data_IF_036060222530
#
_entry.id   IF_036060222530
#
_cell.length_a   1.000
_cell.length_b   1.000
_cell.length_c   1.000
_cell.angle_alpha   90.00
_cell.angle_beta   90.00
_cell.angle_gamma   90.00
#
_symmetry.space_group_name_H-M   'P 1'
#
loop_
_entity.id
_entity.type
_entity.pdbx_description
1 polymer ?
#
# COMPACT_ATOMS: atom_id res chain seq x y z
N UNK A 1 -7.25 -25.72 -4.87
CA UNK A 1 -8.33 -25.96 -5.09
C UNK A 1 -9.41 -24.88 -4.80
N UNK A 2 -9.89 -24.67 -5.58
CA UNK A 2 -11.20 -23.49 -5.12
C UNK A 2 -11.91 -24.21 -3.97
N UNK A 3 -11.77 -22.90 -2.71
CA UNK A 3 -12.67 -22.86 -1.52
C UNK A 3 -14.36 -22.42 -1.91
N UNK A 4 -15.28 -22.91 -1.08
CA UNK A 4 -16.08 -21.86 -0.90
C UNK A 4 -16.17 -20.79 0.38
N UNK A 5 -14.99 -20.25 0.35
CA UNK A 5 -14.62 -18.96 1.77
C UNK A 5 -14.65 -17.81 1.54
N UNK A 6 -14.61 -17.10 1.98
CA UNK A 6 -14.24 -15.62 2.47
C UNK A 6 -12.87 -15.43 3.62
N UNK A 7 -12.17 -14.68 2.80
CA UNK A 7 -10.71 -14.21 3.92
C UNK A 7 -10.89 -12.97 3.67
N UNK A 8 -10.76 -12.84 4.90
CA UNK A 8 -11.05 -11.50 5.78
C UNK A 8 -9.48 -10.69 6.13
N UNK A 9 -8.82 -9.24 6.25
CA UNK A 9 -7.81 -8.75 6.47
C UNK A 9 -8.36 -7.67 7.98
N UNK A 10 -8.08 -7.56 8.79
CA UNK A 10 -8.84 -6.94 10.17
C UNK A 10 -7.69 -6.54 10.46
N UNK A 11 -7.23 -5.18 10.22
CA UNK A 11 -5.98 -4.53 10.68
C UNK A 11 -5.79 -4.17 12.05
N UNK A 12 -7.07 -3.69 12.60
CA UNK A 12 -6.44 -3.93 14.26
C UNK A 12 -6.79 -4.85 14.92
N UNK A 13 -6.39 -6.16 14.73
CA UNK A 13 -6.63 -7.37 15.30
C UNK A 13 -5.55 -8.15 15.01
N UNK A 14 -4.73 -7.40 13.99
CA UNK A 14 -3.56 -8.21 13.41
C UNK A 14 -3.35 -8.87 12.87
N UNK A 15 -4.55 -9.71 12.35
CA UNK A 15 -5.06 -11.00 11.75
C UNK A 15 -5.64 -10.98 10.66
N UNK A 16 -5.50 -12.24 9.93
CA UNK A 16 -6.15 -12.58 8.53
C UNK A 16 -7.73 -13.68 9.00
N UNK A 17 -8.48 -13.93 8.70
CA UNK A 17 -9.05 -14.89 8.55
C UNK A 17 -10.16 -15.50 7.83
N UNK A 18 -9.92 -16.59 7.69
CA UNK A 18 -11.17 -16.96 6.80
C UNK A 18 -12.53 -17.96 7.61
N UNK A 19 -13.27 -17.56 6.45
CA UNK A 19 -14.84 -18.23 6.71
C UNK A 19 -15.54 -19.18 5.87
N UNK A 20 -16.14 -20.30 6.07
CA UNK A 20 -16.50 -20.10 5.62
C UNK A 20 -17.62 -19.80 4.52
N UNK A 21 -18.18 -19.57 3.56
CA UNK A 21 -19.28 -18.51 3.10
C UNK A 21 -20.61 -18.83 3.31
N UNK A 22 -20.81 -20.34 3.25
CA UNK A 22 -22.32 -21.07 3.41
C UNK A 22 -22.65 -20.68 4.98
N UNK A 23 -21.95 -21.00 5.47
CA UNK A 23 -22.22 -21.04 7.09
C UNK A 23 -21.96 -20.73 7.60
N UNK A 24 -20.62 -19.35 7.70
CA UNK A 24 -20.00 -18.16 8.28
C UNK A 24 -19.34 -19.16 9.27
N UNK A 25 -18.83 -20.68 9.67
CA UNK A 25 -17.82 -20.78 10.11
C UNK A 25 -16.87 -20.34 10.15
N UNK A 26 -15.41 -20.12 11.06
CA UNK A 26 -14.35 -20.04 10.85
C UNK A 26 -13.19 -21.22 10.79
N UNK A 27 -12.69 -21.25 9.55
CA UNK A 27 -11.57 -22.21 9.10
C UNK A 27 -10.23 -22.01 9.84
N UNK A 28 -10.01 -20.80 9.35
CA UNK A 28 -8.52 -20.15 9.96
C UNK A 28 -8.02 -18.61 10.26
N UNK A 29 -7.22 -18.79 10.88
CA UNK A 29 -6.43 -17.23 11.50
C UNK A 29 -4.83 -17.05 11.20
N UNK A 30 -4.51 -16.40 10.50
CA UNK A 30 -2.94 -15.84 10.28
C UNK A 30 -2.74 -14.77 11.58
N UNK A 31 -1.87 -14.72 12.40
CA UNK A 31 -1.61 -13.99 12.57
C UNK A 31 -1.16 -13.85 14.20
N UNK A 32 -0.27 -12.92 15.16
CA UNK A 32 -0.07 -13.93 16.02
C UNK A 32 -1.18 -14.42 17.38
N UNK A 33 -0.48 -15.00 17.82
CA UNK A 33 -1.69 -15.92 18.88
C UNK A 33 -1.62 -15.25 20.17
N UNK A 34 -0.66 -14.62 20.56
CA UNK A 34 -0.82 -13.56 21.96
C UNK A 34 -1.94 -12.72 22.43
N UNK A 35 -2.46 -13.23 23.00
CA UNK A 35 -3.87 -12.48 23.74
C UNK A 35 -5.42 -12.91 23.38
N UNK A 36 -4.86 -14.24 22.37
CA UNK A 36 -5.74 -14.96 21.74
C UNK A 36 -6.27 -16.18 22.93
N UNK A 37 -7.33 -16.37 23.30
CA UNK A 37 -8.28 -17.60 23.73
C UNK A 37 -7.40 -18.66 23.61
N UNK A 38 -7.16 -19.50 23.99
CA UNK A 38 -6.12 -20.58 23.90
C UNK A 38 -6.80 -21.72 23.09
N UNK A 39 -8.29 -21.93 23.42
CA UNK A 39 -9.22 -22.94 22.75
C UNK A 39 -9.33 -22.25 20.98
N UNK A 40 -9.26 -21.21 20.90
CA UNK A 40 -8.75 -20.59 19.69
C UNK A 40 -7.60 -20.56 18.78
N UNK A 41 -6.30 -20.71 19.55
CA UNK A 41 -5.36 -20.42 18.86
C UNK A 41 -5.06 -22.40 18.41
N UNK A 42 -5.10 -23.36 19.25
CA UNK A 42 -5.56 -24.59 19.13
C UNK A 42 -6.26 -24.53 18.07
N UNK A 43 -7.24 -24.41 17.85
CA UNK A 43 -8.05 -24.91 16.68
C UNK A 43 -8.30 -24.29 15.32
N UNK A 44 -7.27 -23.21 15.39
CA UNK A 44 -7.72 -21.93 14.26
C UNK A 44 -6.23 -21.51 13.67
N UNK A 45 -5.36 -21.25 14.53
CA UNK A 45 -4.20 -20.67 14.00
C UNK A 45 -3.10 -21.90 13.65
N UNK A 46 -2.61 -21.38 12.50
CA UNK A 46 -1.17 -21.68 12.41
C UNK A 46 0.10 -21.81 13.22
N UNK A 47 0.83 -23.25 13.37
CA UNK A 47 1.90 -23.33 13.60
C UNK A 47 3.47 -22.83 12.43
N UNK A 48 4.10 -21.93 12.59
CA UNK A 48 5.08 -21.45 12.18
C UNK A 48 6.14 -22.77 12.09
N UNK A 49 6.32 -23.13 10.68
CA UNK A 49 7.60 -24.69 9.93
C UNK A 49 8.72 -23.59 9.05
N UNK A 50 9.39 -24.46 8.89
CA UNK A 50 10.30 -24.03 7.95
C UNK A 50 11.67 -23.82 8.70
N UNK A 51 13.07 -23.29 7.82
CA UNK A 51 14.32 -23.38 8.49
C UNK A 51 14.46 -21.72 8.20
N UNK A 52 13.83 -20.63 7.69
CA UNK A 52 14.21 -19.66 7.36
C UNK A 52 12.94 -18.61 8.68
N UNK A 53 13.75 -17.63 8.60
CA UNK A 53 12.83 -16.68 9.20
C UNK A 53 11.53 -16.74 9.38
N UNK A 54 11.16 -16.35 10.85
CA UNK A 54 9.44 -15.94 10.22
C UNK A 54 9.06 -15.02 11.30
N UNK A 55 7.78 -14.29 11.23
CA UNK A 55 8.05 -12.94 11.93
C UNK A 55 6.18 -13.03 11.34
N UNK A 56 4.98 -12.57 12.22
CA UNK A 56 3.55 -12.13 12.28
C UNK A 56 4.24 -10.73 11.53
N UNK A 57 2.79 -10.61 10.68
CA UNK A 57 2.44 -9.59 10.19
C UNK A 57 1.45 -8.68 11.68
N UNK A 58 1.85 -7.09 11.57
CA UNK A 58 1.22 -6.65 12.62
C UNK A 58 0.30 -4.98 11.51
N UNK A 59 -1.13 -4.83 12.08
CA UNK A 59 -1.67 -3.65 11.68
C UNK A 59 -1.90 -3.73 9.89
N UNK A 60 -1.44 -5.06 8.85
CA UNK A 60 -1.63 -5.38 7.53
C UNK A 60 -2.41 -4.82 6.84
N UNK A 61 -2.21 -4.58 5.84
CA UNK A 61 -3.19 -4.14 4.59
C UNK A 61 -2.83 -5.13 3.22
N UNK A 62 -4.05 -4.84 2.44
CA UNK A 62 -4.02 -5.62 1.01
C UNK A 62 -3.37 -7.13 1.11
N UNK A 63 -4.07 -7.85 1.82
CA UNK A 63 -4.06 -9.15 1.20
C UNK A 63 -4.93 -10.01 0.34
N UNK A 64 -4.00 -10.63 -0.23
CA UNK A 64 -4.31 -11.09 -1.55
C UNK A 64 -4.31 -12.74 -1.63
N UNK A 65 -5.31 -13.22 -1.78
CA UNK A 65 -5.10 -15.07 -1.53
C UNK A 65 -4.78 -15.01 -3.40
N UNK A 66 -3.34 -16.24 -3.28
CA UNK A 66 -2.76 -16.35 -4.37
C UNK A 66 -3.00 -16.99 -5.41
N UNK A 67 -2.63 -17.39 -6.85
CA UNK A 67 -3.75 -18.91 -7.41
C UNK A 67 -2.74 -20.16 -6.96
N UNK A 68 -2.08 -20.42 -6.54
CA UNK A 68 -1.53 -21.50 -5.27
C UNK A 68 -2.16 -21.80 -4.15
N UNK A 69 -2.67 -20.78 -3.52
CA UNK A 69 -3.23 -20.56 -2.24
C UNK A 69 -2.25 -19.82 -0.80
N UNK A 70 -1.62 -19.82 -1.31
CA UNK A 70 -0.84 -18.73 -0.75
C UNK A 70 -1.51 -17.53 -0.64
N UNK A 71 -0.66 -16.84 0.71
CA UNK A 71 -1.32 -15.70 1.27
C UNK A 71 -0.10 -14.64 1.06
N UNK A 72 -0.64 -13.56 0.29
CA UNK A 72 0.48 -12.40 0.25
C UNK A 72 -0.36 -10.95 1.00
N UNK A 73 0.65 -10.16 1.61
CA UNK A 73 -0.06 -8.94 2.44
C UNK A 73 1.24 -7.72 2.54
N UNK A 74 0.67 -6.85 2.86
CA UNK A 74 1.12 -5.43 3.23
C UNK A 74 1.42 -5.51 4.61
N UNK A 75 2.53 -5.96 4.87
CA UNK A 75 2.81 -6.23 7.15
C UNK A 75 3.30 -4.51 7.04
N UNK A 76 2.44 -3.57 7.76
CA UNK A 76 2.57 -2.55 8.14
C UNK A 76 3.59 -2.36 9.31
N UNK A 77 3.12 -3.33 10.01
CA UNK A 77 4.14 -3.31 11.33
C UNK A 77 4.55 -2.56 12.62
N UNK A 78 2.68 -1.73 12.34
CA UNK A 78 2.68 -0.73 13.36
C UNK A 78 2.49 -1.45 14.71
N UNK A 79 3.63 -0.63 15.80
CA UNK A 79 3.74 -1.08 17.41
C UNK A 79 4.43 -2.07 17.04
N UNK A 80 4.17 -3.44 16.08
CA UNK A 80 4.77 -4.65 16.09
C UNK A 80 4.93 -5.94 17.35
N UNK A 81 4.01 -5.92 17.98
CA UNK A 81 3.24 -6.38 19.19
C UNK A 81 2.02 -6.14 19.85
N UNK A 82 1.41 -7.03 20.48
CA UNK A 82 -0.17 -7.07 21.04
C UNK A 82 0.55 -6.67 22.41
N UNK A 83 1.61 -6.47 23.05
CA UNK A 83 1.60 -6.05 24.08
C UNK A 83 1.80 -4.46 24.30
N UNK A 84 1.61 -3.24 24.61
CA UNK A 84 1.91 -1.76 24.78
C UNK A 84 3.47 -1.95 25.02
N UNK A 85 3.71 -2.75 26.31
CA UNK A 85 4.80 -2.77 26.89
C UNK A 85 6.43 -2.93 25.82
N UNK A 86 6.14 -3.69 24.65
CA UNK A 86 7.12 -4.14 23.75
C UNK A 86 6.38 -3.59 22.19
N UNK A 87 6.52 -1.71 22.37
CA UNK A 87 5.91 -1.63 20.87
C UNK A 87 7.21 -1.33 20.50
N UNK A 88 7.76 -1.17 18.92
CA UNK A 88 8.35 -0.86 18.62
C UNK A 88 8.69 0.45 18.16
N UNK A 89 9.19 1.49 18.79
CA UNK A 89 9.46 2.64 18.50
C UNK A 89 9.45 3.20 16.63
N UNK A 90 8.61 3.92 15.91
CA UNK A 90 8.53 4.10 14.38
C UNK A 90 9.96 3.79 13.68
N UNK A 91 10.97 4.82 14.15
CA UNK A 91 12.37 5.14 14.40
C UNK A 91 13.14 3.74 13.98
N UNK A 92 13.03 2.58 14.60
CA UNK A 92 13.52 1.33 14.75
C UNK A 92 12.15 -0.03 14.14
N UNK A 93 11.24 -0.01 13.67
CA UNK A 93 10.22 -0.20 12.74
C UNK A 93 10.68 -0.28 11.44
N UNK A 94 9.73 -1.44 10.69
CA UNK A 94 10.18 -1.71 9.58
C UNK A 94 8.63 -1.70 9.35
N UNK A 95 8.86 -1.65 7.35
CA UNK A 95 7.02 -2.35 7.35
C UNK A 95 7.74 -3.15 5.56
N UNK A 96 6.83 -4.42 5.35
CA UNK A 96 7.32 -5.22 4.22
C UNK A 96 5.96 -5.33 3.31
N UNK A 97 6.49 -6.47 2.37
CA UNK A 97 5.72 -7.02 1.25
C UNK A 97 5.68 -8.61 2.23
N UNK A 98 5.05 -9.73 2.66
CA UNK A 98 5.26 -11.01 3.00
C UNK A 98 4.07 -11.73 2.25
N UNK A 99 4.79 -12.70 1.49
CA UNK A 99 3.90 -14.60 1.36
C UNK A 99 4.48 -15.39 2.39
N UNK A 100 2.85 -16.12 2.71
CA UNK A 100 3.13 -17.09 3.86
C UNK A 100 2.23 -18.19 2.81
N UNK A 101 2.88 -19.28 2.64
CA UNK A 101 2.36 -20.37 2.26
C UNK A 101 1.75 -21.39 3.31
N UNK A 102 0.41 -21.66 3.48
CA UNK A 102 -0.39 -22.35 4.57
C UNK A 102 -0.48 -23.40 4.31
N UNK A 103 -0.68 -24.65 4.94
CA UNK A 103 -0.99 -25.70 4.97
C UNK A 103 -2.35 -26.30 5.49
N UNK A 104 -3.66 -25.93 5.36
CA UNK A 104 -4.82 -26.15 5.98
C UNK A 104 -4.73 -27.34 6.54
N UNK A 105 -4.11 -28.87 6.09
CA UNK A 105 -4.49 -29.52 6.73
C UNK A 105 -3.95 -30.30 7.76
N UNK A 106 -2.75 -29.46 7.82
CA UNK A 106 -1.71 -29.54 9.03
C UNK A 106 -1.59 -28.67 9.97
N UNK A 107 -2.34 -27.37 9.67
CA UNK A 107 -2.37 -25.86 10.39
C UNK A 107 -0.94 -25.40 10.59
N UNK A 108 -0.13 -25.60 9.44
CA UNK A 108 0.95 -25.15 9.29
C UNK A 108 1.54 -23.86 8.38
N UNK A 109 2.21 -22.94 8.64
CA UNK A 109 2.37 -21.66 8.21
C UNK A 109 4.02 -21.66 7.78
N UNK A 110 4.28 -21.08 6.69
CA UNK A 110 5.94 -21.19 6.48
C UNK A 110 5.80 -19.52 5.65
N UNK A 111 6.73 -18.80 6.13
CA UNK A 111 7.21 -17.26 5.35
C UNK A 111 8.14 -18.12 4.58
N UNK A 112 7.78 -17.85 2.88
CA UNK A 112 8.07 -18.27 1.27
C UNK A 112 8.74 -17.01 1.33
N UNK A 113 8.69 -15.92 1.29
CA UNK A 113 9.07 -14.43 0.68
C UNK A 113 8.79 -13.26 1.64
N UNK A 114 9.71 -12.08 1.45
CA UNK A 114 9.56 -10.95 1.96
C UNK A 114 10.77 -10.14 1.23
N UNK A 115 10.22 -8.52 1.42
CA UNK A 115 10.81 -7.34 1.27
C UNK A 115 10.40 -6.33 1.56
N UNK A 116 11.72 -5.59 2.13
CA UNK A 116 11.47 -4.44 3.21
C UNK A 116 11.88 -4.24 4.49
N UNK A 117 11.89 -5.56 5.18
CA UNK A 117 12.23 -5.59 6.59
C UNK A 117 13.59 -4.85 6.73
N UNK A 118 14.57 -5.38 6.11
CA UNK A 118 16.39 -5.23 5.16
C UNK A 118 16.27 -3.49 5.22
N UNK A 119 15.02 -2.73 4.25
CA UNK A 119 15.12 -1.08 4.33
C UNK A 119 14.49 -0.62 5.86
N UNK A 120 14.78 -1.18 7.08
CA UNK A 120 13.82 -0.68 8.19
C UNK A 120 12.65 0.38 8.28
N UNK A 121 13.46 1.65 8.69
CA UNK A 121 12.85 2.54 8.85
C UNK A 121 12.26 3.82 7.81
N UNK A 122 13.17 3.39 6.78
CA UNK A 122 13.12 3.80 5.56
C UNK A 122 11.50 3.37 5.01
N UNK A 123 11.45 2.35 4.54
CA UNK A 123 10.51 1.78 4.01
C UNK A 123 9.42 1.57 4.99
N UNK A 124 9.76 1.90 6.22
CA UNK A 124 8.22 1.74 7.22
C UNK A 124 7.13 2.54 7.24
N UNK A 125 5.79 2.41 7.00
CA UNK A 125 4.31 3.09 6.89
C UNK A 125 3.19 2.31 7.53
N UNK A 126 3.24 2.75 8.38
CA UNK A 126 2.20 2.28 9.85
C UNK A 126 0.66 2.28 9.50
N UNK A 127 0.46 2.44 7.89
CA UNK A 127 -0.77 2.62 7.80
C UNK A 127 -1.37 2.44 5.84
N UNK A 128 -1.98 2.14 5.37
CA UNK A 128 -2.06 1.90 4.14
C UNK A 128 -1.53 1.22 3.11
N UNK A 129 -0.97 1.31 1.87
CA UNK A 129 0.07 0.37 1.31
C UNK A 129 -0.33 -0.91 0.68
N UNK A 130 0.63 -1.19 0.06
CA UNK A 130 -0.18 -2.58 -1.14
C UNK A 130 0.88 -3.62 -1.66
N UNK A 131 0.68 -4.90 -1.69
CA UNK A 131 1.46 -5.40 -2.60
C UNK A 131 0.30 -6.19 -3.23
N UNK A 132 1.55 -6.06 -4.85
CA UNK A 132 0.71 -6.93 -5.88
C UNK A 132 1.20 -8.28 -6.37
N UNK A 133 0.90 -9.18 -7.37
CA UNK A 133 1.69 -10.57 -7.43
C UNK A 133 1.16 -10.87 -8.96
N UNK A 134 2.00 -10.44 -9.89
CA UNK A 134 1.95 -10.50 -11.64
C UNK A 134 2.40 -11.89 -11.92
N UNK A 135 3.59 -12.65 -11.35
CA UNK A 135 3.54 -13.86 -11.71
C UNK A 135 4.58 -14.64 -10.61
N UNK A 136 5.28 -15.78 -10.76
CA UNK A 136 5.91 -16.07 -9.66
C UNK A 136 7.35 -15.70 -9.71
N UNK A 137 7.52 -14.80 -8.49
CA UNK A 137 8.85 -13.80 -8.47
C UNK A 137 8.64 -12.28 -8.50
N UNK A 138 7.58 -12.04 -9.27
CA UNK A 138 7.63 -10.42 -10.11
C UNK A 138 6.33 -10.20 -9.07
N UNK A 139 6.70 -9.34 -8.10
CA UNK A 139 5.69 -8.60 -7.43
C UNK A 139 6.10 -7.11 -7.13
N UNK A 140 5.02 -6.21 -7.01
CA UNK A 140 5.15 -4.78 -6.55
C UNK A 140 5.00 -4.94 -4.97
N UNK A 141 5.63 -3.96 -4.52
CA UNK A 141 5.59 -3.59 -2.76
C UNK A 141 5.79 -2.18 -2.93
N UNK A 142 4.66 -1.26 -2.69
CA UNK A 142 4.27 0.28 -2.60
C UNK A 142 4.16 0.40 -1.01
N UNK A 143 4.78 0.80 -0.46
CA UNK A 143 4.79 2.06 0.92
C UNK A 143 4.28 3.27 0.80
N UNK A 144 2.84 3.40 1.23
CA UNK A 144 2.67 4.64 0.73
C UNK A 144 2.41 5.75 1.50
N UNK A 145 2.98 5.54 3.16
CA UNK A 145 3.02 6.35 4.05
C UNK A 145 4.13 7.10 4.77
N UNK A 146 4.99 6.69 3.95
CA UNK A 146 6.90 6.86 4.69
C UNK A 146 6.99 7.80 5.65
N UNK A 147 7.14 7.95 7.04
CA UNK A 147 7.66 9.15 7.38
C UNK A 147 8.84 9.03 7.89
N UNK A 148 9.72 8.42 7.52
CA UNK A 148 11.47 8.42 7.88
C UNK A 148 11.99 7.84 6.92
N UNK A 149 13.16 9.23 6.23
CA UNK A 149 14.05 9.26 5.29
C UNK A 149 15.29 9.76 5.64
N UNK A 150 16.59 8.88 5.27
CA UNK A 150 17.74 8.86 5.81
C UNK A 150 18.09 9.24 7.29
N UNK A 151 16.98 7.71 7.72
CA UNK A 151 16.79 7.97 9.59
C UNK A 151 16.94 9.18 10.12
N UNK A 152 16.23 10.09 9.43
CA UNK A 152 15.38 10.84 9.58
C UNK A 152 13.78 11.21 9.78
N UNK A 153 12.88 11.60 10.80
CA UNK A 153 11.56 11.92 10.47
C UNK A 153 11.37 13.02 9.06
N UNK A 154 10.71 13.09 8.14
CA UNK A 154 10.20 13.45 7.26
C UNK A 154 8.97 14.68 7.80
N UNK A 155 9.07 15.63 7.22
CA UNK A 155 7.97 16.69 7.49
C UNK A 155 6.84 16.52 6.67
N UNK A 156 6.91 15.90 5.54
CA UNK A 156 5.99 15.48 4.95
C UNK A 156 6.30 13.64 5.00
N UNK A 157 5.04 13.32 4.46
CA UNK A 157 5.37 11.80 4.20
C UNK A 157 5.45 11.34 2.57
N UNK A 158 6.36 10.25 2.47
CA UNK A 158 6.99 9.77 1.20
C UNK A 158 6.25 8.94 0.65
N UNK A 159 6.24 8.55 -0.96
CA UNK A 159 5.50 7.64 -0.97
C UNK A 159 6.89 6.33 -1.98
N UNK A 160 7.44 5.35 -1.94
CA UNK A 160 8.13 4.39 -2.53
C UNK A 160 7.45 3.12 -3.08
N UNK A 161 7.69 2.78 -4.08
CA UNK A 161 7.28 2.29 -5.00
C UNK A 161 7.96 0.67 -5.31
N UNK A 162 8.27 -0.10 -5.02
CA UNK A 162 9.62 -1.31 -5.36
C UNK A 162 8.78 -2.16 -6.62
N UNK A 163 9.63 -2.87 -7.37
CA UNK A 163 9.30 -3.85 -8.09
C UNK A 163 10.37 -4.99 -8.22
N UNK A 164 10.13 -6.19 -7.52
CA UNK A 164 10.98 -7.57 -7.96
C UNK A 164 10.69 -7.95 -9.46
N UNK A 165 11.42 -8.69 -10.03
CA UNK A 165 11.51 -9.73 -10.79
C UNK A 165 11.64 -10.64 -10.23
N UNK A 166 12.01 -11.76 -11.66
CA UNK A 166 11.58 -13.14 -11.23
C UNK A 166 13.09 -13.79 -9.77
N UNK A 167 13.90 -12.41 -9.67
CA UNK A 167 15.23 -13.13 -8.80
C UNK A 167 15.00 -12.59 -7.43
N UNK A 168 14.19 -13.15 -6.64
CA UNK A 168 13.73 -12.92 -5.49
C UNK A 168 14.42 -11.83 -4.55
N UNK A 169 15.77 -11.39 -4.96
CA UNK A 169 16.61 -10.61 -4.47
C UNK A 169 16.79 -9.01 -5.41
N UNK A 170 16.56 -8.84 -6.62
CA UNK A 170 16.73 -7.71 -7.16
C UNK A 170 15.49 -6.81 -7.35
N UNK A 171 15.79 -5.53 -6.72
CA UNK A 171 14.74 -4.56 -7.29
C UNK A 171 14.73 -4.25 -8.80
N UNK A 172 13.82 -4.29 -9.75
CA UNK A 172 14.02 -4.28 -11.31
C UNK A 172 13.86 -2.66 -11.40
N UNK A 173 12.92 -1.73 -10.57
CA UNK A 173 12.65 -0.44 -10.62
C UNK A 173 12.03 -0.04 -9.16
N UNK A 174 12.54 0.74 -8.83
CA UNK A 174 12.14 2.10 -7.85
C UNK A 174 11.70 3.57 -7.78
N UNK A 175 10.63 3.62 -7.63
CA UNK A 175 10.31 5.13 -7.75
C UNK A 175 10.06 5.72 -6.17
N UNK A 176 10.35 6.85 -6.10
CA UNK A 176 10.05 7.67 -4.53
C UNK A 176 9.46 9.08 -4.91
N UNK A 177 8.22 9.56 -4.06
CA UNK A 177 8.26 10.54 -4.20
C UNK A 177 8.91 11.75 -3.46
N UNK A 178 9.36 12.89 -4.28
CA UNK A 178 10.06 14.12 -4.26
C UNK A 178 9.68 15.31 -5.04
N UNK A 179 10.21 16.40 -3.97
CA UNK A 179 9.81 18.03 -4.80
C UNK A 179 11.06 18.14 -5.71
N UNK A 180 11.04 19.44 -6.54
CA UNK A 180 11.89 19.87 -6.88
C UNK A 180 11.69 21.50 -6.70
N UNK A 181 12.27 21.54 -5.96
CA UNK A 181 12.77 23.22 -5.49
C UNK A 181 13.81 23.35 -5.94
N UNK A 182 13.80 25.15 -6.95
CA UNK A 182 14.67 25.42 -7.28
C UNK A 182 15.80 24.19 -8.57
N UNK A 183 14.93 23.77 -9.24
CA UNK A 183 15.75 22.63 -10.13
C UNK A 183 16.31 21.38 -9.57
N UNK A 184 16.31 21.27 -8.13
CA UNK A 184 17.06 20.06 -7.05
C UNK A 184 16.42 19.58 -6.46
N UNK A 185 16.50 18.41 -6.57
CA UNK A 185 15.78 17.37 -5.97
C UNK A 185 15.53 17.07 -4.52
N UNK A 186 14.44 17.33 -4.05
CA UNK A 186 14.53 17.39 -2.17
C UNK A 186 13.34 16.46 -1.86
N UNK A 187 13.71 15.44 -1.04
CA UNK A 187 13.26 14.29 -0.45
C UNK A 187 12.56 14.48 0.66
N UNK A 188 12.50 15.99 1.30
CA UNK A 188 12.09 16.45 2.63
C UNK A 188 10.72 16.90 2.23
N UNK A 189 9.35 16.49 2.29
CA UNK A 189 8.14 17.23 1.59
C UNK A 189 7.65 18.21 2.00
N UNK A 190 7.31 19.28 1.53
CA UNK A 190 6.50 20.15 2.11
C UNK A 190 5.19 20.11 2.40
N UNK A 191 4.51 19.58 1.77
CA UNK A 191 3.46 18.86 1.70
C UNK A 191 3.13 17.64 1.72
N UNK A 192 2.56 16.97 2.83
CA UNK A 192 2.59 15.55 3.35
C UNK A 192 2.16 14.93 1.78
N UNK A 193 2.61 13.73 0.86
CA UNK A 193 2.11 12.79 0.23
C UNK A 193 1.45 11.61 0.75
N UNK A 194 0.32 11.18 0.14
CA UNK A 194 -0.05 9.93 0.13
C UNK A 194 -0.19 9.02 -0.60
N UNK A 195 -0.25 8.01 -0.84
CA UNK A 195 -0.56 7.05 -1.78
C UNK A 195 -0.89 5.80 -1.36
N UNK A 196 -2.63 5.81 -1.38
CA UNK A 196 -3.41 4.65 -0.40
C UNK A 196 -3.31 3.12 -1.30
N UNK A 197 -2.88 3.37 -3.10
CA UNK A 197 -2.28 1.92 -3.26
C UNK A 197 -1.96 2.69 -4.42
N UNK A 198 -0.70 1.81 -5.69
CA UNK A 198 -0.49 1.53 -6.81
C UNK A 198 -0.86 0.36 -7.69
N UNK A 199 -0.87 0.28 -8.49
CA UNK A 199 -1.33 -1.17 -8.91
C UNK A 199 -0.34 -0.82 -10.77
N UNK A 200 -0.18 -1.47 -11.16
CA UNK A 200 0.83 -1.46 -12.78
C UNK A 200 -0.80 -2.23 -13.78
N UNK A 201 -0.99 -0.93 -14.61
CA UNK A 201 -1.87 -1.69 -15.59
C UNK A 201 -1.39 -1.34 -17.04
N UNK A 202 -2.04 -2.03 -17.51
CA UNK A 202 -1.58 -2.07 -19.25
C UNK A 202 -2.04 -1.07 -19.91
N UNK A 203 -0.82 -0.21 -20.66
CA UNK A 203 -1.43 0.71 -21.23
C UNK A 203 -2.33 0.36 -22.08
N UNK A 204 -1.88 -1.13 -23.20
CA UNK A 204 -3.05 -1.20 -23.80
C UNK A 204 -3.81 -2.32 -23.39
N UNK A 205 -4.87 -2.72 -23.85
CA UNK A 205 -5.52 -4.27 -23.56
C UNK A 205 -5.07 -5.17 -23.89
N UNK A 206 -4.88 -6.38 -23.42
CA UNK A 206 -4.32 -7.59 -23.87
C UNK A 206 -4.97 -8.10 -25.61
N UNK A 207 -4.42 -8.43 -26.37
CA UNK A 207 -4.35 -8.86 -27.83
C UNK A 207 -5.25 -7.57 -28.79
N UNK A 208 -5.20 -6.63 -28.49
CA UNK A 208 -4.92 -5.40 -29.68
C UNK A 208 -4.09 -5.45 -30.07
N UNK A 209 -3.42 -5.37 -31.13
CA UNK A 209 -2.12 -5.03 -32.12
C UNK A 209 -2.57 -3.83 -32.36
N UNK A 210 -1.46 -2.75 -31.95
CA UNK A 210 -1.05 -1.86 -31.75
C UNK A 210 -0.26 -1.23 -32.83
N UNK A 211 -0.18 -0.60 -33.87
CA UNK A 211 0.84 -0.10 -34.71
C UNK A 211 1.23 1.42 -33.89
N UNK A 212 2.21 0.66 -34.12
CA UNK A 212 3.13 2.27 -33.41
C UNK A 212 3.02 3.25 -34.84
N UNK A 213 2.59 4.29 -35.01
CA UNK A 213 2.81 4.60 -35.78
C UNK A 213 4.24 5.94 -34.82
N UNK A 214 4.56 6.85 -36.56
CA UNK A 214 5.82 7.52 -36.22
C UNK A 214 5.09 8.78 -34.60
N UNK A 215 6.10 8.91 -33.88
CA UNK A 215 6.18 9.82 -32.86
C UNK A 215 5.98 11.03 -33.21
N UNK A 216 4.57 12.06 -32.67
CA UNK A 216 4.64 12.92 -33.15
C UNK A 216 5.03 13.86 -30.89
N UNK A 217 5.87 14.92 -32.02
CA UNK A 217 5.92 15.42 -30.80
C UNK A 217 4.61 16.70 -30.51
N UNK A 218 3.83 16.02 -29.30
CA UNK A 218 3.04 16.71 -28.98
C UNK A 218 2.68 18.05 -28.16
N UNK A 219 4.27 19.01 -27.93
CA UNK A 219 4.83 20.12 -27.20
C UNK A 219 5.14 19.01 -25.80
N UNK A 220 6.01 20.04 -25.26
CA UNK A 220 6.48 20.03 -23.72
C UNK A 220 5.09 20.41 -22.68
N UNK A 221 5.11 19.38 -21.54
CA UNK A 221 4.11 19.78 -20.71
C UNK A 221 4.40 21.34 -20.99
N UNK A 222 3.35 22.40 -21.59
CA UNK A 222 3.32 23.70 -20.92
C UNK A 222 3.21 23.91 -19.62
N UNK A 223 4.07 24.99 -18.75
CA UNK A 223 3.69 25.60 -17.65
C UNK A 223 2.17 25.37 -17.25
N UNK A 224 1.85 24.23 -17.06
CA UNK A 224 -0.09 24.83 -16.50
C UNK A 224 0.53 25.59 -15.42
N UNK A 225 -0.01 26.95 -15.08
CA UNK A 225 -0.02 27.44 -14.51
C UNK A 225 -0.91 26.46 -13.25
N UNK A 226 -0.60 25.52 -12.29
CA UNK A 226 -1.30 24.74 -11.55
C UNK A 226 -2.43 25.97 -10.71
N UNK A 227 -3.51 25.55 -11.65
CA UNK A 227 -4.61 27.08 -10.83
C UNK A 227 -5.00 26.51 -9.76
N UNK A 228 -4.72 26.69 -8.22
CA UNK A 228 -5.33 26.04 -7.09
C UNK A 228 -6.81 26.51 -7.29
N UNK A 229 -7.48 26.21 -7.77
CA UNK A 229 -8.70 26.23 -7.09
C UNK A 229 -9.90 26.02 -5.54
N UNK A 230 -10.33 27.11 -5.35
CA UNK A 230 -10.39 27.85 -3.89
C UNK A 230 -12.23 27.59 -3.89
N UNK A 231 -12.30 26.34 -3.63
CA UNK A 231 -14.14 26.38 -3.24
C UNK A 231 -14.47 27.00 -1.87
N UNK A 232 -16.07 27.62 -2.26
CA UNK A 232 -16.90 28.55 -1.36
C UNK A 232 -17.17 27.35 -0.64
N UNK A 233 -16.88 28.01 0.75
CA UNK A 233 -17.86 27.38 1.70
C UNK A 233 -19.12 27.89 2.29
N UNK A 234 -19.77 27.28 2.15
CA UNK A 234 -21.47 28.44 2.94
C UNK A 234 -21.33 29.00 4.46
N UNK A 235 -22.22 29.51 4.90
CA UNK A 235 -22.23 29.82 6.56
C UNK A 235 -22.30 28.36 7.19
N UNK A 236 -22.67 27.31 6.64
CA UNK A 236 -22.81 26.16 7.50
C UNK A 236 -21.49 25.53 7.42
N UNK A 237 -20.11 26.15 6.39
CA UNK A 237 -19.30 24.98 6.48
C UNK A 237 -19.92 24.09 5.03
N UNK A 238 -20.91 23.84 4.42
CA UNK A 238 -21.14 23.09 3.52
C UNK A 238 -20.51 23.42 2.28
N UNK A 239 -19.87 23.01 1.30
CA UNK A 239 -18.86 23.34 -0.19
C UNK A 239 -19.93 23.29 -0.87
N UNK A 240 -20.02 24.34 -1.32
CA UNK A 240 -20.86 24.64 -2.32
C UNK A 240 -20.10 24.66 -3.86
N UNK A 241 -20.40 23.54 -4.72
CA UNK A 241 -19.89 24.07 -6.39
C UNK A 241 -21.02 24.49 -6.60
N UNK A 242 -19.90 25.89 -7.14
CA UNK A 242 -20.33 26.52 -8.17
C UNK A 242 -19.91 26.05 -9.95
N UNK A 243 -19.38 25.10 -9.84
CA UNK A 243 -18.95 24.99 -11.50
C UNK A 243 -18.46 23.60 -11.07
N UNK A 244 -18.53 22.69 -11.68
CA UNK A 244 -18.02 20.98 -11.91
C UNK A 244 -16.70 21.57 -12.54
N UNK A 245 -16.70 22.08 -13.58
CA UNK A 245 -15.78 22.92 -14.44
C UNK A 245 -14.80 23.76 -13.92
N UNK A 246 -13.96 23.68 -12.49
CA UNK A 246 -12.99 24.55 -11.78
C UNK A 246 -13.16 26.03 -11.95
N UNK A 247 -14.75 26.88 -11.18
CA UNK A 247 -14.19 28.08 -11.23
C UNK A 247 -13.04 28.51 -9.81
N UNK A 248 -12.25 29.09 -9.93
CA UNK A 248 -11.74 29.57 -9.37
C UNK A 248 -12.19 30.64 -8.09
N UNK A 249 -12.08 30.21 -6.84
CA UNK A 249 -12.64 31.21 -6.04
C UNK A 249 -11.35 31.69 -5.69
N UNK A 250 -11.93 33.20 -5.13
CA UNK A 250 -10.77 34.17 -5.23
C UNK A 250 -10.29 34.53 -3.28
N UNK A 251 -11.45 33.90 -2.72
CA UNK A 251 -11.63 34.42 -1.31
C UNK A 251 -10.68 33.58 -0.04
N UNK A 252 -10.46 34.32 1.08
CA UNK A 252 -9.52 33.41 2.20
C UNK A 252 -10.36 31.93 2.87
N UNK A 253 -11.28 31.80 3.11
CA UNK A 253 -12.27 30.97 3.35
C UNK A 253 -12.26 29.27 2.75
N UNK A 254 -11.52 28.75 1.98
CA UNK A 254 -11.87 27.59 1.35
C UNK A 254 -11.07 26.57 1.30
N UNK A 255 -11.28 25.60 0.86
CA UNK A 255 -10.65 24.32 0.32
C UNK A 255 -10.36 24.06 -0.52
N UNK A 256 -8.88 24.15 -0.74
CA UNK A 256 -8.05 24.18 -2.14
C UNK A 256 -8.18 22.61 -3.18
N UNK A 257 -8.89 22.60 -4.14
CA UNK A 257 -8.92 21.67 -4.51
C UNK A 257 -7.58 21.83 -6.35
N UNK A 258 -6.77 21.24 -6.22
CA UNK A 258 -5.92 21.10 -7.42
C UNK A 258 -6.57 20.66 -8.54
N UNK A 259 -6.56 21.59 -9.56
CA UNK A 259 -7.01 20.71 -10.87
C UNK A 259 -5.99 20.88 -12.27
N UNK A 260 -6.01 20.26 -13.01
CA UNK A 260 -5.46 20.63 -14.16
C UNK A 260 -5.97 20.85 -15.54
N UNK A 261 -6.21 21.96 -16.22
CA UNK A 261 -7.17 21.88 -17.47
C UNK A 261 -5.85 22.67 -18.49
N UNK A 262 -6.53 21.90 -19.30
CA UNK A 262 -5.92 22.97 -20.87
C UNK A 262 -7.12 24.19 -21.66
N UNK A 263 -6.97 25.02 -21.60
CA UNK A 263 -8.07 25.87 -22.19
C UNK A 263 -9.08 25.30 -22.58
N UNK A 264 -9.83 25.60 -21.42
CA UNK A 264 -11.47 25.14 -21.06
C UNK A 264 -12.09 24.04 -20.70
N UNK A 265 -10.96 22.64 -20.95
CA UNK A 265 -11.56 21.48 -20.64
C UNK A 265 -10.71 21.35 -19.16
N UNK A 266 -11.55 20.20 -18.24
CA UNK A 266 -11.03 19.80 -17.48
C UNK A 266 -10.54 18.42 -17.52
N UNK A 267 -9.29 18.09 -17.45
CA UNK A 267 -8.21 16.99 -16.87
C UNK A 267 -8.14 16.29 -15.72
N UNK A 268 -8.63 15.30 -15.11
CA UNK A 268 -9.06 14.80 -14.14
C UNK A 268 -7.57 13.85 -13.85
#
# INVERSE_FOLDING_TARGET
KKTNSLTFSGRHEDAVINLDYETGELNWIIGDPENWPQEYVDKYFFTPVGDGEFDWQYEQHACVVLPDGDIMLFDNGHYRAKNPDNYIPNSQNFSRGVRYRIDTDKMTIEQVWQYGKERGAEFFSPYICNVEYYDEGHYMVHSGGIGYLDGKPCEGMAVMLAMQPETKDRVSFESITCELIDDEVVYELHVPANCYRAEKLPIYFAGEAFEQGEGQYLGGLIETETTRMKVKADETGEIIPEHYNASILEEEDRIMVNAIYTEGEFVQ
#
